data_IF_587907112443
#
_entry.id   IF_587907112443
#
_cell.length_a   1.000
_cell.length_b   1.000
_cell.length_c   1.000
_cell.angle_alpha   90.00
_cell.angle_beta   90.00
_cell.angle_gamma   90.00
#
_symmetry.space_group_name_H-M   'P 1'
#
loop_
_entity.id
_entity.type
_entity.pdbx_description
1 polymer ?
#
# COMPACT_ATOMS: atom_id res chain seq x y z
N UNK A 1 32.43 -2.76 -11.17
CA UNK A 1 31.54 -3.48 -10.19
C UNK A 1 31.42 -4.93 -10.91
N UNK A 2 31.59 -6.01 -9.72
CA UNK A 2 31.67 -7.35 -9.54
C UNK A 2 30.16 -7.76 -9.18
N UNK A 3 29.70 -8.79 -10.61
CA UNK A 3 28.58 -9.41 -10.49
C UNK A 3 27.84 -9.71 -8.63
N UNK A 4 28.61 -10.19 -7.89
CA UNK A 4 28.53 -10.42 -6.28
C UNK A 4 28.10 -9.22 -5.44
N UNK A 5 29.15 -7.58 -6.09
CA UNK A 5 28.89 -6.59 -5.40
C UNK A 5 27.36 -6.01 -5.83
N UNK A 6 26.87 -6.28 -6.86
CA UNK A 6 25.72 -5.64 -7.91
C UNK A 6 24.47 -6.63 -7.11
N UNK A 7 24.46 -7.94 -7.30
CA UNK A 7 23.65 -8.52 -6.71
C UNK A 7 22.98 -8.17 -4.91
N UNK A 8 24.38 -7.77 -4.01
CA UNK A 8 24.31 -7.71 -2.61
C UNK A 8 23.56 -5.97 -2.43
N UNK A 9 23.97 -5.05 -3.51
CA UNK A 9 23.19 -4.14 -3.65
C UNK A 9 21.29 -3.89 -3.72
N UNK A 10 21.13 -4.73 -4.52
CA UNK A 10 19.74 -4.82 -5.29
C UNK A 10 19.10 -5.91 -3.67
N UNK A 11 19.41 -6.91 -3.54
CA UNK A 11 19.16 -7.74 -2.40
C UNK A 11 19.34 -6.71 -0.80
N UNK A 12 20.19 -5.73 -0.69
CA UNK A 12 19.71 -4.76 0.42
C UNK A 12 18.68 -4.18 0.37
N UNK A 13 18.47 -3.47 -1.44
CA UNK A 13 17.29 -1.98 -1.86
C UNK A 13 16.08 -3.08 -1.68
N UNK A 14 16.00 -4.62 -2.07
CA UNK A 14 14.55 -5.47 -2.20
C UNK A 14 14.17 -5.46 -0.51
N UNK A 15 15.12 -5.71 0.36
CA UNK A 15 14.92 -6.17 1.88
C UNK A 15 14.65 -4.74 2.16
N UNK A 16 14.83 -3.19 2.37
CA UNK A 16 14.32 -2.41 2.63
C UNK A 16 13.42 -1.91 2.10
N UNK A 17 12.87 -2.52 0.95
CA UNK A 17 11.40 -1.67 0.74
C UNK A 17 10.79 -2.89 0.65
N UNK A 18 10.95 -3.88 1.41
CA UNK A 18 9.98 -4.99 1.76
C UNK A 18 9.77 -4.39 3.53
N UNK A 19 10.60 -4.23 4.16
CA UNK A 19 10.69 -3.65 5.50
C UNK A 19 9.80 -2.20 5.49
N UNK A 20 10.02 -1.41 4.65
CA UNK A 20 9.02 0.22 4.77
C UNK A 20 7.89 -0.38 4.11
N UNK A 21 7.65 -1.24 3.49
CA UNK A 21 6.06 -1.38 2.91
C UNK A 21 5.87 -1.95 4.41
N UNK A 22 6.02 -3.02 4.98
CA UNK A 22 5.87 -3.67 6.55
C UNK A 22 5.41 -2.75 7.19
N UNK A 23 6.17 -2.06 7.59
CA UNK A 23 6.06 -0.99 8.54
C UNK A 23 4.84 0.09 7.66
N UNK A 24 5.04 0.47 6.82
CA UNK A 24 4.11 1.63 6.30
C UNK A 24 2.55 1.23 6.44
N UNK A 25 2.21 -0.19 5.91
CA UNK A 25 0.97 -0.69 6.02
C UNK A 25 0.60 -1.12 7.58
N UNK A 26 1.07 -1.17 8.33
CA UNK A 26 1.52 -1.13 10.16
C UNK A 26 0.77 -0.51 10.47
N UNK A 27 1.36 0.63 10.28
CA UNK A 27 1.17 2.79 10.13
C UNK A 27 -0.18 2.90 9.67
N UNK A 28 -0.48 2.28 8.91
CA UNK A 28 -1.50 3.13 8.05
C UNK A 28 -2.75 2.05 8.34
N UNK A 29 -2.53 0.70 9.11
CA UNK A 29 -3.85 -0.01 9.40
C UNK A 29 -3.93 0.70 11.09
N UNK A 30 -3.29 0.98 11.86
CA UNK A 30 -3.38 1.30 13.05
C UNK A 30 -3.97 2.41 12.84
N UNK A 31 -3.72 3.96 12.18
CA UNK A 31 -4.24 4.97 12.07
C UNK A 31 -5.51 5.45 10.91
N UNK A 32 -4.86 5.32 9.50
CA UNK A 32 -5.99 6.04 8.54
C UNK A 32 -6.95 4.62 8.20
N UNK A 33 -6.65 3.75 7.98
CA UNK A 33 -7.89 2.67 8.25
C UNK A 33 -8.52 2.49 9.29
N UNK A 34 -8.03 2.52 10.79
CA UNK A 34 -9.11 2.26 12.09
C UNK A 34 -10.02 3.65 11.81
N UNK A 35 -9.21 5.20 11.30
CA UNK A 35 -9.93 6.47 11.37
C UNK A 35 -11.11 6.25 9.89
N UNK A 36 -11.06 5.60 8.52
CA UNK A 36 -11.90 5.41 7.91
C UNK A 36 -12.96 4.30 8.18
N UNK A 37 -12.86 3.57 8.76
CA UNK A 37 -13.74 2.17 9.17
C UNK A 37 -14.24 3.03 9.96
N UNK A 38 -13.71 4.10 11.20
CA UNK A 38 -15.15 4.50 11.37
C UNK A 38 -16.19 5.31 11.22
N UNK A 39 -15.45 5.95 10.14
CA UNK A 39 -16.08 7.26 9.08
C UNK A 39 -17.23 6.02 8.43
N UNK A 40 -16.24 5.14 7.76
CA UNK A 40 -17.66 4.16 6.86
C UNK A 40 -18.58 3.59 7.73
N UNK A 41 -18.45 2.74 8.74
CA UNK A 41 -19.33 2.32 9.78
C UNK A 41 -20.43 3.85 9.83
N UNK A 42 -20.12 4.64 10.13
CA UNK A 42 -21.71 5.86 10.61
C UNK A 42 -22.00 5.62 9.06
N UNK A 43 -21.97 5.05 7.88
CA UNK A 43 -22.71 5.50 6.33
C UNK A 43 -23.38 4.42 6.23
N UNK A 44 -23.60 3.11 7.15
CA UNK A 44 -24.46 2.23 6.36
C UNK A 44 -23.32 0.68 6.37
N UNK A 45 -23.58 -0.61 6.19
CA UNK A 45 -22.45 -1.54 5.78
C UNK A 45 -22.11 -1.53 4.45
N UNK A 46 -21.00 -1.75 4.42
CA UNK A 46 -19.96 -1.74 3.52
C UNK A 46 -19.12 -2.82 4.08
N UNK A 47 -19.49 -3.40 4.77
CA UNK A 47 -18.51 -4.66 5.56
C UNK A 47 -18.97 -6.18 5.11
N UNK A 48 -20.46 -5.98 5.11
CA UNK A 48 -21.36 -7.21 5.47
C UNK A 48 -21.28 -7.68 4.27
N UNK A 49 -21.26 -7.49 3.53
CA UNK A 49 -20.92 -8.30 1.72
C UNK A 49 -20.32 -9.68 2.01
N UNK A 50 -19.89 -10.21 3.23
CA UNK A 50 -19.43 -11.53 3.11
C UNK A 50 -18.14 -12.44 2.44
N UNK A 51 -17.71 -11.03 1.74
CA UNK A 51 -16.26 -11.68 1.10
C UNK A 51 -15.05 -10.86 1.54
N UNK A 52 -14.68 -10.96 2.76
CA UNK A 52 -13.61 -11.47 3.35
C UNK A 52 -12.70 -10.11 4.15
N UNK A 53 -12.89 -10.61 5.49
CA UNK A 53 -12.11 -9.51 6.32
C UNK A 53 -10.42 -9.51 6.02
N UNK A 54 -10.20 -8.70 5.43
CA UNK A 54 -8.79 -8.74 4.49
C UNK A 54 -8.20 -7.04 5.20
N UNK A 55 -8.51 -6.70 6.44
CA UNK A 55 -7.82 -5.60 6.99
C UNK A 55 -6.20 -5.02 6.28
N UNK A 56 -5.57 -5.78 5.77
CA UNK A 56 -4.20 -5.91 5.29
C UNK A 56 -4.50 -5.07 3.68
N UNK A 57 -5.21 -6.04 2.83
CA UNK A 57 -6.07 -5.56 1.56
C UNK A 57 -6.31 -4.51 1.89
N UNK A 58 -7.09 -4.38 2.37
CA UNK A 58 -7.90 -2.45 2.37
C UNK A 58 -6.71 -1.90 2.73
N UNK A 59 -6.09 -2.27 3.21
CA UNK A 59 -5.27 -0.96 3.75
C UNK A 59 -3.83 -0.75 2.57
N UNK A 60 -3.37 -1.73 1.93
CA UNK A 60 -2.41 -1.51 0.68
C UNK A 60 -3.45 -0.87 -0.86
N UNK A 61 -4.84 -0.96 -0.28
CA UNK A 61 -5.53 -0.35 -1.55
C UNK A 61 -5.86 1.15 -1.20
N UNK A 62 -5.96 1.47 0.36
CA UNK A 62 -6.26 2.69 0.58
C UNK A 62 -4.78 3.72 0.94
N UNK A 63 -3.60 2.76 0.77
CA UNK A 63 -2.24 3.60 0.62
C UNK A 63 -2.05 4.03 -0.73
N UNK A 64 -2.51 2.78 -1.96
CA UNK A 64 -2.63 3.15 -3.33
C UNK A 64 -3.54 4.19 -3.63
N UNK A 65 -4.59 3.93 -3.18
CA UNK A 65 -5.77 5.33 -2.92
C UNK A 65 -4.99 7.05 -2.63
N UNK A 66 -4.74 6.78 -1.60
CA UNK A 66 -3.84 8.07 -0.99
C UNK A 66 -2.81 8.77 -1.57
N UNK A 67 -1.69 7.50 -2.21
CA UNK A 67 -0.55 8.24 -3.24
C UNK A 67 -0.99 8.35 -4.81
N UNK A 68 -1.95 8.16 -5.21
CA UNK A 68 -2.48 7.68 -6.89
C UNK A 68 -3.75 8.53 -6.93
N UNK A 69 -3.95 9.40 -7.36
CA UNK A 69 -5.19 9.63 -7.69
C UNK A 69 -6.49 9.07 -8.83
N UNK A 70 -5.46 8.17 -9.82
CA UNK A 70 -6.11 7.48 -10.68
C UNK A 70 -7.00 5.83 -10.10
N UNK A 71 -6.21 5.63 -8.85
CA UNK A 71 -6.71 4.59 -8.13
C UNK A 71 -8.26 4.77 -7.85
N UNK A 72 -8.03 5.88 -7.01
CA UNK A 72 -9.84 6.40 -6.17
C UNK A 72 -10.17 6.47 -7.22
N UNK A 73 -10.20 7.15 -9.00
CA UNK A 73 -11.24 7.27 -9.89
C UNK A 73 -11.66 6.06 -10.27
N UNK A 74 -11.11 4.86 -9.67
CA UNK A 74 -11.77 3.58 -10.42
C UNK A 74 -12.68 3.34 -10.54
N UNK A 75 -13.22 2.73 -11.32
CA UNK A 75 -15.01 2.56 -10.90
C UNK A 75 -15.10 1.47 -10.11
N UNK A 76 -14.46 0.16 -10.41
CA UNK A 76 -14.80 -0.71 -9.48
C UNK A 76 -14.08 0.62 -7.82
N UNK A 77 -13.44 0.96 -7.41
CA UNK A 77 -12.97 1.52 -6.33
C UNK A 77 -14.23 2.48 -5.85
N UNK A 78 -14.83 3.06 -6.61
CA UNK A 78 -16.27 4.19 -6.32
C UNK A 78 -17.46 3.17 -6.08
N UNK A 79 -17.48 1.91 -6.97
CA UNK A 79 -18.36 1.42 -6.55
C UNK A 79 -18.43 0.22 -5.31
N UNK A 80 -17.57 0.29 -4.83
CA UNK A 80 -16.86 -0.44 -3.31
C UNK A 80 -17.19 0.97 -2.12
N UNK A 81 -16.46 1.86 -2.47
CA UNK A 81 -16.47 3.14 -2.01
C UNK A 81 -16.97 4.25 -2.45
N UNK A 82 -18.35 4.54 -2.63
CA UNK A 82 -18.73 5.74 -2.98
C UNK A 82 -18.47 6.70 -2.71
N UNK A 83 -17.90 7.87 -3.26
CA UNK A 83 -17.54 9.52 -2.53
C UNK A 83 -16.60 9.52 -2.03
N UNK A 84 -15.45 8.51 -1.65
CA UNK A 84 -14.39 8.16 -1.08
C UNK A 84 -13.29 8.94 -1.28
N UNK A 85 -12.84 9.85 -0.24
CA UNK A 85 -11.57 10.80 -1.03
C UNK A 85 -10.76 10.30 0.18
N UNK A 86 -9.72 9.40 0.25
CA UNK A 86 -8.83 8.28 1.12
C UNK A 86 -7.44 9.69 1.13
N UNK A 87 -7.03 10.40 0.19
CA UNK A 87 -5.98 11.28 0.09
C UNK A 87 -6.16 12.48 0.53
N UNK A 88 -7.24 13.11 0.50
CA UNK A 88 -8.22 14.57 1.34
C UNK A 88 -8.24 13.75 2.44
N UNK A 89 -8.70 12.62 2.82
CA UNK A 89 -8.68 12.26 4.50
C UNK A 89 -7.47 12.03 5.17
N UNK A 90 -6.77 11.55 4.55
CA UNK A 90 -5.51 11.22 5.19
C UNK A 90 -4.38 12.73 5.65
N UNK A 91 -3.88 12.59 6.87
CA UNK A 91 -3.19 13.46 7.18
C UNK A 91 -1.10 13.65 6.48
N UNK A 92 -0.31 14.67 6.63
CA UNK A 92 1.01 14.40 6.23
C UNK A 92 1.71 13.17 6.96
N UNK A 93 1.44 12.53 7.91
CA UNK A 93 2.19 11.40 8.32
C UNK A 93 2.07 10.43 7.64
N UNK A 94 0.22 9.98 7.33
CA UNK A 94 -0.54 8.87 6.85
C UNK A 94 0.18 8.97 5.33
N UNK A 95 -0.11 10.22 4.63
CA UNK A 95 0.24 10.03 3.18
C UNK A 95 1.98 9.73 3.29
N UNK A 96 2.50 9.83 4.08
CA UNK A 96 4.29 9.40 3.98
C UNK A 96 4.28 8.01 3.83
N UNK A 97 3.66 7.63 4.91
CA UNK A 97 3.50 6.17 5.27
C UNK A 97 2.61 5.49 3.95
N UNK A 98 1.92 6.02 3.69
CA UNK A 98 1.42 5.51 2.28
C UNK A 98 2.63 5.35 0.86
N UNK A 99 2.89 6.53 0.88
CA UNK A 99 4.31 6.88 -0.06
C UNK A 99 5.69 6.00 0.24
N UNK A 100 5.86 5.39 1.29
CA UNK A 100 6.80 4.77 1.61
C UNK A 100 6.28 3.12 1.60
N UNK A 101 4.77 2.99 1.64
CA UNK A 101 4.41 1.99 1.74
C UNK A 101 4.63 0.99 -0.09
N UNK A 102 4.12 1.79 -0.72
CA UNK A 102 3.52 1.94 -2.57
C UNK A 102 5.53 1.23 -2.73
N UNK A 103 6.52 2.69 -2.49
CA UNK A 103 7.84 2.68 -2.77
C UNK A 103 8.47 1.73 -2.42
N UNK A 104 8.02 1.06 -1.25
CA UNK A 104 8.96 0.23 -0.79
C UNK A 104 8.82 -1.15 -1.83
N UNK A 105 7.25 -1.11 -1.85
CA UNK A 105 6.60 -2.39 -3.05
C UNK A 105 7.64 -2.71 -4.12
N UNK A 106 7.52 -1.22 -4.97
CA UNK A 106 8.30 -0.82 -6.00
C UNK A 106 9.21 -1.54 -5.84
N UNK A 107 10.84 -0.60 -4.98
CA UNK A 107 11.95 -1.44 -4.51
C UNK A 107 11.86 -2.27 -4.50
N UNK A 108 10.98 -3.49 -3.97
CA UNK A 108 10.75 -5.12 -3.63
C UNK A 108 10.75 -5.91 -5.03
N UNK A 109 9.92 -4.89 -5.68
CA UNK A 109 9.30 -5.77 -6.92
C UNK A 109 10.97 -5.49 -7.84
N UNK A 110 11.08 -4.62 -8.30
CA UNK A 110 12.59 -4.04 -8.57
C UNK A 110 13.45 -4.93 -8.89
N UNK A 111 13.69 -5.01 -7.31
CA UNK A 111 14.79 -6.50 -6.79
C UNK A 111 14.38 -7.78 -6.98
N UNK A 112 13.37 -8.06 -7.24
CA UNK A 112 12.95 -9.91 -7.82
C UNK A 112 13.00 -9.92 -9.45
N UNK A 113 12.77 -9.09 -10.08
CA UNK A 113 13.01 -8.68 -11.45
C UNK A 113 14.02 -8.78 -11.44
N UNK A 114 15.13 -8.22 -10.68
CA UNK A 114 16.71 -8.21 -11.19
C UNK A 114 17.22 -9.11 -10.92
N UNK A 115 16.83 -10.22 -9.92
CA UNK A 115 17.09 -11.44 -9.45
C UNK A 115 16.65 -12.29 -10.73
N UNK A 116 15.75 -12.79 -11.35
CA UNK A 116 14.88 -13.37 -12.01
C UNK A 116 15.83 -13.11 -13.74
N UNK A 117 16.06 -11.85 -13.90
CA UNK A 117 17.06 -11.14 -15.17
C UNK A 117 18.03 -11.39 -15.04
N UNK A 118 18.90 -11.54 -14.50
CA UNK A 118 20.14 -11.52 -13.70
C UNK A 118 21.31 -13.22 -13.80
N UNK A 119 19.63 -14.19 -13.46
CA UNK A 119 19.86 -15.61 -13.14
C UNK A 119 20.98 -16.19 -12.16
N UNK A 120 20.75 -15.74 -10.85
CA UNK A 120 20.82 -17.00 -10.29
C UNK A 120 20.86 -18.54 -10.85
#
# INVERSE_FOLDING_TARGET
MNNHSLMLFFAVIALGGVASMMLGLLLLRLTLTRRLKKKLQATGDYWESGTIDFGFINTAIFAWACTMRRVQKLERFQLIYPGLDVRSYANGFERVAAYGTVGGLLAASLGVVFFFIFKL
#
